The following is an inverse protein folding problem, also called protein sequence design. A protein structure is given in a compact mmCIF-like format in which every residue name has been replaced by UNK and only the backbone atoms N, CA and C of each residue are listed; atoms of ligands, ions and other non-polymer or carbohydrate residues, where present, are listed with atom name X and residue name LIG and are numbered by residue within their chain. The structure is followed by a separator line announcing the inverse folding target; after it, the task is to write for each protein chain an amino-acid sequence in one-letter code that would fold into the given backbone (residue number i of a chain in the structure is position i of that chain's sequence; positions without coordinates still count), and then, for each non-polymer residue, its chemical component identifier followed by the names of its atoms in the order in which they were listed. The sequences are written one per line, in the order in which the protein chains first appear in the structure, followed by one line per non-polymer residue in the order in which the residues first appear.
data_IF_882604253693
#
_entry.id   IF_882604253693
#
_cell.length_a   1.000
_cell.length_b   1.000
_cell.length_c   1.000
_cell.angle_alpha   90.00
_cell.angle_beta   90.00
_cell.angle_gamma   90.00
#
_symmetry.space_group_name_H-M   'P 1'
#
loop_
_entity.id
_entity.type
_entity.pdbx_description
1 polymer ?
#
# COMPACT_ATOMS: atom_id res chain seq x y z
N UNK A 1 22.61 8.33 18.45
CA UNK A 1 23.47 7.60 17.96
C UNK A 1 23.06 5.97 19.13
N UNK A 2 22.88 6.17 20.36
CA UNK A 2 22.45 4.75 21.04
C UNK A 2 21.73 4.39 20.76
N UNK A 3 20.17 5.28 20.37
CA UNK A 3 19.42 4.52 19.80
C UNK A 3 19.33 3.69 18.16
N UNK A 4 19.78 4.15 17.76
CA UNK A 4 20.94 3.38 16.33
C UNK A 4 21.50 2.39 16.53
N UNK A 5 22.16 2.24 17.67
CA UNK A 5 23.11 0.84 18.12
C UNK A 5 21.98 -0.09 18.72
N UNK A 6 21.13 0.20 19.38
CA UNK A 6 20.00 -0.90 19.84
C UNK A 6 18.96 -1.30 18.98
N UNK A 7 18.97 -0.18 17.65
CA UNK A 7 18.24 -0.87 16.63
C UNK A 7 18.98 -1.52 15.63
N UNK A 8 20.31 -1.52 15.50
CA UNK A 8 21.14 -2.62 14.69
C UNK A 8 21.15 -3.81 15.75
N UNK A 9 21.63 -3.78 16.84
CA UNK A 9 20.99 -5.23 17.33
C UNK A 9 19.81 -6.16 17.59
N UNK A 10 18.76 -5.34 17.23
CA UNK A 10 17.56 -5.79 17.14
C UNK A 10 17.77 -6.60 15.67
N UNK A 11 16.89 -8.01 15.95
CA UNK A 11 16.48 -8.84 14.71
C UNK A 11 17.72 -8.48 13.16
N UNK A 12 18.85 -8.38 13.59
CA UNK A 12 19.01 -9.15 12.06
C UNK A 12 19.25 -7.20 11.17
N UNK A 13 18.54 -6.38 11.50
CA UNK A 13 18.62 -5.33 10.95
C UNK A 13 20.42 -4.29 10.65
N UNK A 14 20.33 -4.31 9.22
CA UNK A 14 22.00 -3.97 8.63
C UNK A 14 21.48 -2.47 8.30
N UNK A 15 22.55 -1.79 9.45
CA UNK A 15 22.07 -0.54 9.32
C UNK A 15 23.20 0.45 8.09
N UNK A 16 22.78 0.97 6.75
CA UNK A 16 23.85 1.79 5.86
C UNK A 16 23.86 3.11 6.02
N UNK A 17 25.30 3.80 6.67
CA UNK A 17 24.83 4.97 6.14
C UNK A 17 25.73 5.09 4.69
N UNK A 18 25.13 6.32 3.96
CA UNK A 18 25.40 6.60 2.57
C UNK A 18 25.41 7.88 2.39
N UNK A 19 26.61 8.42 1.47
CA UNK A 19 27.17 9.67 0.69
C UNK A 19 27.57 9.87 -0.21
N UNK A 20 27.64 10.91 -1.32
CA UNK A 20 28.10 11.23 -2.01
C UNK A 20 29.82 11.25 -2.26
N UNK A 21 30.06 12.45 -0.94
CA UNK A 21 31.06 12.51 -0.36
C UNK A 21 31.87 11.31 0.62
N UNK A 22 32.75 10.73 -0.30
CA UNK A 22 33.21 9.18 0.38
C UNK A 22 34.39 9.53 1.07
N UNK A 23 34.75 11.05 1.50
CA UNK A 23 35.81 11.20 2.13
C UNK A 23 35.39 11.15 3.32
N UNK A 24 33.99 12.18 4.17
CA UNK A 24 33.67 12.27 4.83
C UNK A 24 33.01 11.25 5.41
N UNK A 25 32.35 10.10 4.57
CA UNK A 25 32.11 8.50 4.50
C UNK A 25 33.18 8.09 5.54
N UNK A 26 34.53 7.91 5.54
CA UNK A 26 35.43 7.45 5.68
C UNK A 26 35.83 8.12 7.44
N UNK A 27 35.88 9.67 7.55
CA UNK A 27 35.98 9.82 8.66
C UNK A 27 34.96 9.52 10.02
N UNK A 28 33.95 8.97 9.39
CA UNK A 28 32.39 9.19 10.11
C UNK A 28 32.91 7.33 10.71
N UNK A 29 32.55 7.00 9.63
CA UNK A 29 33.45 5.51 10.26
C UNK A 29 34.34 5.08 10.95
N UNK A 30 35.39 6.12 10.53
CA UNK A 30 36.32 6.23 11.66
C UNK A 30 35.73 6.58 13.39
N UNK A 31 34.90 7.55 13.20
CA UNK A 31 34.68 8.20 14.67
C UNK A 31 33.59 7.55 15.15
N UNK A 32 32.69 6.65 14.41
CA UNK A 32 32.01 5.64 14.77
C UNK A 32 32.54 4.78 15.73
N UNK A 33 33.34 4.15 14.62
CA UNK A 33 34.24 2.47 15.09
C UNK A 33 35.19 3.51 16.39
N UNK A 34 35.76 4.12 16.84
CA UNK A 34 36.23 4.75 17.95
C UNK A 34 35.52 5.26 19.42
N UNK A 35 34.22 5.20 19.05
CA UNK A 35 32.91 5.21 19.73
C UNK A 35 32.28 3.87 19.87
N UNK A 36 32.68 2.84 19.68
CA UNK A 36 32.72 1.72 19.96
C UNK A 36 31.29 1.01 18.92
N UNK A 37 30.99 1.83 17.80
CA UNK A 37 29.50 1.14 17.01
C UNK A 37 30.04 0.68 15.64
N UNK A 38 30.34 -0.52 15.91
CA UNK A 38 30.94 -1.56 14.97
C UNK A 38 30.01 -1.76 14.04
N UNK A 39 28.82 -1.73 14.58
CA UNK A 39 27.79 -2.92 13.42
C UNK A 39 27.10 -1.73 12.37
N UNK A 40 27.66 -0.76 12.39
CA UNK A 40 27.33 0.30 11.24
C UNK A 40 28.19 0.11 9.71
N UNK A 41 27.43 0.09 8.74
CA UNK A 41 28.30 -0.15 7.44
C UNK A 41 28.33 0.96 6.47
N UNK A 42 29.25 1.84 5.84
CA UNK A 42 29.27 2.70 5.30
C UNK A 42 29.27 2.49 3.81
N UNK A 43 28.72 3.45 3.02
CA UNK A 43 28.47 2.40 1.42
C UNK A 43 28.65 3.76 0.38
N UNK A 44 29.37 3.99 -0.54
CA UNK A 44 29.40 4.88 -1.53
C UNK A 44 27.84 5.33 -1.89
N UNK A 45 27.13 6.50 -2.40
CA UNK A 45 25.71 6.89 -2.32
C UNK A 45 25.32 6.14 -4.30
N UNK A 46 26.47 6.11 -4.66
CA UNK A 46 26.55 5.74 -6.21
C UNK A 46 26.44 4.15 -6.21
N UNK A 47 26.81 3.66 -5.09
CA UNK A 47 26.74 2.28 -5.37
C UNK A 47 25.78 1.51 -5.05
N UNK A 48 24.72 1.84 -3.62
CA UNK A 48 23.58 1.65 -3.05
C UNK A 48 22.89 0.76 -4.33
N UNK A 49 22.21 1.98 -5.00
CA UNK A 49 20.74 1.62 -6.28
C UNK A 49 21.51 -0.05 -6.54
N UNK A 50 22.79 0.10 -7.66
CA UNK A 50 23.01 -1.47 -7.60
C UNK A 50 23.14 -2.23 -7.19
N UNK A 51 23.94 -2.09 -5.43
CA UNK A 51 23.85 -2.99 -4.22
C UNK A 51 22.21 -3.57 -3.96
N UNK A 52 21.50 -2.90 -3.64
CA UNK A 52 19.83 -2.83 -3.56
C UNK A 52 19.00 -3.32 -5.01
N UNK A 53 19.17 -3.24 -5.79
CA UNK A 53 18.67 -3.97 -7.10
C UNK A 53 19.67 -5.49 -7.25
N UNK A 54 20.26 -5.88 -6.61
CA UNK A 54 21.38 -7.17 -6.76
C UNK A 54 20.41 -8.09 -5.76
N UNK A 55 20.06 -7.93 -4.48
CA UNK A 55 19.27 -8.13 -3.75
C UNK A 55 17.68 -8.48 -3.40
N UNK A 56 16.76 -7.46 -4.93
CA UNK A 56 15.97 -7.83 -5.30
C UNK A 56 15.08 -8.60 -4.98
N UNK A 57 15.52 -10.05 -5.35
CA UNK A 57 14.78 -10.91 -5.18
C UNK A 57 15.62 -11.70 -3.91
N UNK A 58 16.07 -11.53 -3.10
CA UNK A 58 16.25 -12.52 -2.18
C UNK A 58 15.49 -11.69 -0.57
N UNK A 59 15.45 -12.68 0.21
CA UNK A 59 14.88 -12.10 1.20
C UNK A 59 15.12 -11.03 2.22
N UNK A 60 15.66 -10.11 1.54
CA UNK A 60 16.48 -8.87 2.46
C UNK A 60 15.72 -7.38 1.79
N UNK A 61 15.03 -7.24 2.85
CA UNK A 61 13.90 -5.67 2.33
C UNK A 61 14.58 -4.55 2.62
N UNK A 62 15.01 -3.73 2.03
CA UNK A 62 15.64 -2.21 2.13
C UNK A 62 14.76 -1.32 2.51
N UNK A 63 14.79 -0.02 3.09
CA UNK A 63 14.18 0.80 3.54
C UNK A 63 15.48 1.81 3.44
N UNK A 64 14.91 3.24 2.99
CA UNK A 64 15.56 4.15 2.65
C UNK A 64 15.17 5.42 4.01
N UNK A 65 15.96 5.94 4.64
CA UNK A 65 15.50 6.92 6.04
C UNK A 65 16.94 7.89 5.03
N UNK A 66 15.94 9.42 5.05
CA UNK A 66 16.65 10.43 5.06
C UNK A 66 15.54 11.40 4.39
N UNK A 67 16.23 13.10 4.55
CA UNK A 67 15.19 14.30 4.11
C UNK A 67 15.19 14.93 2.76
N UNK A 68 16.44 14.00 1.45
CA UNK A 68 16.76 14.85 0.89
C UNK A 68 15.96 14.40 -0.41
N UNK A 69 15.77 15.32 -1.65
CA UNK A 69 15.55 15.01 -2.68
C UNK A 69 15.53 13.70 -3.54
N UNK A 70 17.14 13.33 -3.28
CA UNK A 70 17.86 12.01 -3.98
C UNK A 70 17.74 11.28 -3.08
N UNK A 71 17.58 11.28 -1.84
CA UNK A 71 17.04 10.25 -1.19
C UNK A 71 15.85 9.39 -1.39
N UNK A 72 14.26 10.51 -2.22
CA UNK A 72 13.42 9.89 -2.58
C UNK A 72 13.75 9.51 -3.48
N UNK A 73 14.25 9.90 -4.58
CA UNK A 73 14.53 9.19 -6.24
C UNK A 73 15.28 8.09 -5.69
N UNK A 74 16.14 7.66 -4.90
CA UNK A 74 16.95 6.19 -4.64
C UNK A 74 16.00 5.18 -4.33
N UNK A 75 14.90 5.67 -3.42
CA UNK A 75 13.89 5.05 -2.83
C UNK A 75 12.79 4.69 -4.06
N UNK A 76 12.39 5.29 -5.19
CA UNK A 76 11.63 5.14 -6.06
C UNK A 76 12.24 4.26 -6.86
N UNK A 77 13.65 4.54 -7.50
CA UNK A 77 14.30 3.94 -8.26
C UNK A 77 14.58 2.41 -8.16
N UNK A 78 14.70 2.11 -6.31
CA UNK A 78 14.69 0.52 -6.07
C UNK A 78 13.64 -0.06 -5.75
N UNK A 79 12.51 1.01 -5.59
CA UNK A 79 10.69 0.15 -5.35
C UNK A 79 10.90 0.08 -3.69
N UNK A 80 11.97 0.76 -3.29
CA UNK A 80 12.06 0.50 -1.39
C UNK A 80 11.02 1.19 -0.64
N UNK A 81 10.92 0.92 0.44
CA UNK A 81 10.12 2.33 1.73
C UNK A 81 10.97 3.14 2.02
N UNK A 82 10.27 4.27 1.79
CA UNK A 82 10.80 5.52 2.26
C UNK A 82 10.39 6.10 3.23
N UNK A 83 10.81 6.40 4.68
CA UNK A 83 10.77 7.15 6.04
C UNK A 83 11.41 8.04 5.81
N UNK A 84 10.89 9.52 5.67
CA UNK A 84 11.45 10.77 6.18
C UNK A 84 11.47 11.36 7.86
N UNK A 85 12.46 11.74 8.43
CA UNK A 85 12.34 12.00 9.92
C UNK A 85 12.32 13.52 9.65
N UNK A 86 11.31 13.98 10.36
CA UNK A 86 10.89 15.20 10.43
C UNK A 86 12.14 16.45 11.57
N UNK A 87 12.74 15.87 12.26
CA UNK A 87 13.81 16.09 12.74
C UNK A 87 15.07 16.51 11.93
N UNK A 88 15.16 16.55 10.55
CA UNK A 88 16.24 16.60 9.75
C UNK A 88 15.74 17.90 9.09
N UNK A 89 16.35 18.61 8.06
CA UNK A 89 16.07 19.60 6.96
C UNK A 89 15.69 18.76 5.77
N UNK A 90 14.20 19.24 5.64
CA UNK A 90 13.33 18.42 4.67
C UNK A 90 13.86 19.32 3.44
N UNK A 91 13.83 18.80 2.00
CA UNK A 91 14.13 18.92 0.53
C UNK A 91 12.46 18.52 0.55
N UNK A 92 11.99 19.15 -1.01
CA UNK A 92 10.37 19.65 -1.10
C UNK A 92 9.95 18.04 -1.72
N UNK A 93 10.29 16.81 -2.39
CA UNK A 93 9.97 15.62 -2.31
C UNK A 93 9.98 14.78 -1.19
N UNK A 94 10.90 14.72 -0.21
CA UNK A 94 10.62 14.15 0.76
C UNK A 94 10.30 14.29 1.67
N UNK A 95 9.53 15.94 1.76
CA UNK A 95 8.17 16.69 2.71
C UNK A 95 7.29 16.25 2.00
N UNK A 96 6.73 16.12 0.51
CA UNK A 96 5.64 15.65 0.16
C UNK A 96 5.39 14.02 -0.38
N UNK A 97 6.00 13.16 -0.48
CA UNK A 97 6.37 11.50 -0.84
C UNK A 97 6.74 10.23 0.11
N UNK A 98 7.21 10.82 1.39
CA UNK A 98 7.56 10.49 2.57
C UNK A 98 6.55 9.72 3.95
N UNK A 99 7.09 8.81 4.46
CA UNK A 99 6.42 8.62 5.56
C UNK A 99 6.94 9.07 6.53
N UNK A 100 6.66 10.20 7.11
CA UNK A 100 6.90 11.00 8.24
C UNK A 100 7.36 10.42 9.76
N UNK A 101 8.03 10.26 10.42
CA UNK A 101 8.75 10.43 11.52
C UNK A 101 9.28 11.37 12.44
N UNK A 102 8.43 11.32 13.45
CA UNK A 102 8.52 12.65 14.21
C UNK A 102 10.08 12.59 15.23
N UNK A 103 9.97 11.21 15.63
CA UNK A 103 11.35 10.83 17.00
C UNK A 103 12.14 9.77 16.22
N UNK A 104 13.04 9.09 16.97
CA UNK A 104 13.88 8.62 16.94
C UNK A 104 13.28 7.15 17.23
N UNK A 105 12.37 7.45 18.33
CA UNK A 105 11.43 6.46 19.28
C UNK A 105 10.23 5.89 18.09
N UNK A 106 9.62 6.85 17.04
CA UNK A 106 8.25 6.26 16.18
C UNK A 106 9.61 5.45 15.27
N UNK A 107 10.55 6.12 14.65
CA UNK A 107 11.34 5.24 13.30
C UNK A 107 11.46 3.72 13.73
N UNK A 108 11.83 3.72 15.31
CA UNK A 108 12.69 2.34 15.88
C UNK A 108 11.01 1.86 15.83
N UNK A 109 10.15 2.10 16.08
CA UNK A 109 8.57 1.44 16.63
C UNK A 109 8.80 0.89 15.28
N UNK A 110 8.50 1.81 13.74
CA UNK A 110 8.14 1.28 12.89
C UNK A 110 9.26 0.26 12.30
N UNK A 111 10.71 0.75 12.23
CA UNK A 111 11.61 -0.57 11.75
C UNK A 111 10.64 -2.15 12.53
N UNK A 112 10.52 -1.85 13.61
CA UNK A 112 10.10 -3.20 14.54
C UNK A 112 8.90 -3.49 14.09
N UNK A 113 8.19 -2.84 13.87
CA UNK A 113 6.92 -3.04 13.19
C UNK A 113 6.86 -4.32 11.66
N UNK A 114 7.87 -3.41 10.92
CA UNK A 114 8.62 -4.18 9.56
C UNK A 114 8.80 -5.51 10.06
N UNK A 115 9.82 -5.36 11.08
CA UNK A 115 10.20 -6.77 11.25
C UNK A 115 9.91 -8.12 12.02
N UNK A 116 8.53 -7.51 12.41
CA UNK A 116 7.77 -8.40 12.62
C UNK A 116 6.34 -8.58 12.13
N UNK A 117 6.26 -8.29 11.09
CA UNK A 117 5.08 -8.47 9.70
C UNK A 117 5.29 -9.33 9.15
N UNK A 118 5.48 -10.51 9.25
CA UNK A 118 6.55 -11.66 8.01
C UNK A 118 5.04 -12.27 7.52
N UNK A 119 3.98 -12.26 7.95
CA UNK A 119 2.41 -12.24 7.08
C UNK A 119 1.15 -11.45 7.18
N UNK A 120 0.55 -11.71 6.01
CA UNK A 120 -0.89 -10.80 5.88
C UNK A 120 -1.57 -11.92 7.05
N UNK A 121 -2.62 -10.69 7.52
CA UNK A 121 -4.17 -11.30 8.15
C UNK A 121 -4.53 -12.64 7.30
N UNK A 122 -4.77 -12.02 6.17
CA UNK A 122 -5.13 -13.42 5.01
C UNK A 122 -4.75 -13.07 3.99
N UNK A 123 -4.04 -13.99 3.30
CA UNK A 123 -3.87 -13.89 1.88
C UNK A 123 -4.72 -15.34 1.00
N UNK A 124 -5.54 -15.06 0.34
CA UNK A 124 -6.11 -15.61 -0.84
C UNK A 124 -5.60 -15.40 -2.05
N UNK A 125 -4.93 -16.40 -3.30
CA UNK A 125 -5.29 -16.34 -4.36
C UNK A 125 -5.91 -17.41 -5.06
N UNK A 126 -6.76 -16.65 -5.62
CA UNK A 126 -8.56 -16.55 -6.56
C UNK A 126 -7.80 -17.55 -7.82
N UNK A 127 -6.90 -17.02 -8.43
CA UNK A 127 -6.60 -17.45 -9.34
C UNK A 127 -4.74 -17.29 -10.13
N UNK A 128 -4.47 -17.74 -10.89
CA UNK A 128 -2.90 -17.44 -11.50
C UNK A 128 -2.40 -16.13 -11.81
N UNK A 129 -3.72 -14.87 -11.77
CA UNK A 129 -2.56 -13.82 -11.97
C UNK A 129 -3.70 -13.01 -10.76
N UNK A 130 -4.59 -13.13 -10.26
CA UNK A 130 -5.27 -12.32 -8.94
C UNK A 130 -5.00 -13.42 -7.39
N UNK A 131 -4.22 -12.30 -6.55
CA UNK A 131 -4.05 -12.17 -5.09
C UNK A 131 -5.15 -11.38 -4.65
N UNK A 132 -5.76 -11.83 -3.16
CA UNK A 132 -6.62 -11.04 -2.86
C UNK A 132 -5.70 -10.74 -1.09
N UNK A 133 -5.44 -9.64 -0.59
CA UNK A 133 -4.78 -9.59 0.60
C UNK A 133 -5.71 -9.18 1.82
N UNK A 134 -5.74 -9.17 2.89
CA UNK A 134 -6.38 -8.48 3.81
C UNK A 134 -5.91 -8.28 5.38
N UNK A 135 -5.81 -6.89 6.00
CA UNK A 135 -5.36 -6.85 7.00
C UNK A 135 -5.47 -7.00 8.43
N UNK A 136 -6.63 -7.14 8.59
CA UNK A 136 -7.19 -7.37 9.36
C UNK A 136 -8.46 -7.98 9.56
N UNK A 137 -8.92 -8.64 10.74
CA UNK A 137 -10.55 -9.41 10.77
C UNK A 137 -11.77 -8.09 11.13
N UNK A 138 -12.37 -8.16 10.57
CA UNK A 138 -13.91 -6.75 10.32
C UNK A 138 -15.10 -7.45 11.23
N UNK A 139 -14.63 -8.46 12.26
CA UNK A 139 -15.79 -9.12 12.64
C UNK A 139 -16.55 -8.04 13.85
N UNK A 140 -17.53 -7.97 13.69
CA UNK A 140 -18.75 -6.99 14.92
C UNK A 140 -17.58 -7.43 15.89
N UNK A 141 -17.12 -5.88 16.52
CA UNK A 141 -16.52 -6.08 17.91
C UNK A 141 -17.03 -6.63 19.14
N UNK A 142 -18.08 -7.20 19.17
CA UNK A 142 -19.15 -8.09 19.97
C UNK A 142 -18.34 -9.73 19.93
N UNK A 143 -17.54 -9.69 18.85
CA UNK A 143 -17.21 -11.17 18.60
C UNK A 143 -15.46 -10.76 19.32
N UNK A 144 -14.80 -9.68 19.50
CA UNK A 144 -13.58 -9.72 19.70
C UNK A 144 -13.50 -10.44 21.06
N UNK A 145 -12.34 -10.93 21.27
CA UNK A 145 -11.46 -12.28 22.18
C UNK A 145 -10.98 -10.95 23.29
N UNK A 146 -10.28 -9.68 23.17
CA UNK A 146 -9.90 -8.87 23.96
C UNK A 146 -10.41 -7.75 23.89
N UNK A 147 -10.43 -6.89 24.88
CA UNK A 147 -10.38 -5.26 24.80
C UNK A 147 -9.98 -4.64 24.08
N UNK A 148 -8.49 -4.88 23.69
CA UNK A 148 -7.92 -4.29 22.95
C UNK A 148 -8.07 -4.75 21.12
N UNK A 149 -8.38 -5.66 21.09
CA UNK A 149 -9.04 -6.00 19.47
C UNK A 149 -10.31 -5.06 19.85
N UNK A 150 -12.09 -4.95 20.35
CA UNK A 150 -12.45 -4.93 20.58
C UNK A 150 -12.20 -3.27 20.50
N UNK A 151 -11.31 -2.80 20.80
CA UNK A 151 -11.30 -1.06 20.48
C UNK A 151 -10.54 -0.92 19.14
N UNK A 152 -9.70 -1.78 18.87
CA UNK A 152 -9.23 -1.85 17.42
C UNK A 152 -10.05 -1.44 16.34
N UNK A 153 -11.13 -3.03 16.14
CA UNK A 153 -12.20 -2.72 15.22
C UNK A 153 -13.39 -1.44 15.23
N UNK A 154 -13.57 -0.98 16.71
CA UNK A 154 -14.40 0.09 16.98
C UNK A 154 -14.02 1.41 15.94
N UNK A 155 -12.57 1.54 16.44
CA UNK A 155 -11.55 2.90 15.99
C UNK A 155 -12.07 1.90 14.16
N UNK A 156 -11.73 1.10 13.86
CA UNK A 156 -11.74 0.60 12.17
C UNK A 156 -12.64 1.18 11.91
N UNK A 157 -13.90 0.83 12.21
CA UNK A 157 -15.20 1.35 11.61
C UNK A 157 -15.53 2.68 11.54
N UNK A 158 -14.84 3.87 12.53
CA UNK A 158 -15.48 4.87 12.92
C UNK A 158 -13.91 5.63 11.46
N UNK A 159 -13.09 4.91 11.93
CA UNK A 159 -12.24 5.56 10.37
C UNK A 159 -12.89 5.33 9.48
N UNK A 160 -12.99 4.41 8.38
CA UNK A 160 -13.30 4.05 7.16
C UNK A 160 -14.76 4.34 7.14
N UNK A 161 -15.74 4.27 7.83
CA UNK A 161 -17.20 4.39 7.27
C UNK A 161 -17.29 5.73 8.04
N UNK A 162 -17.13 6.24 8.85
CA UNK A 162 -17.54 7.50 9.79
C UNK A 162 -16.72 8.29 10.01
N UNK A 163 -15.62 8.29 9.21
CA UNK A 163 -14.33 9.05 9.32
C UNK A 163 -13.68 10.11 9.98
N UNK A 164 -14.05 9.41 11.50
CA UNK A 164 -14.62 10.11 12.71
C UNK A 164 -13.06 10.46 13.44
N UNK A 165 -12.09 9.13 13.51
CA UNK A 165 -10.90 8.73 14.58
C UNK A 165 -9.95 8.36 13.60
N UNK A 166 -9.11 9.07 13.45
CA UNK A 166 -7.61 8.80 12.69
C UNK A 166 -6.73 7.94 13.49
N UNK A 167 -6.63 7.93 14.97
CA UNK A 167 -5.78 7.17 15.26
C UNK A 167 -5.22 6.04 14.80
N UNK A 168 -5.96 5.05 14.50
CA UNK A 168 -5.93 3.92 13.99
C UNK A 168 -5.14 3.30 12.18
N UNK A 169 -5.75 4.93 11.93
CA UNK A 169 -4.90 5.14 10.33
C UNK A 169 -3.53 4.61 10.02
N UNK A 170 -2.41 5.78 11.13
CA UNK A 170 -1.19 5.63 11.06
C UNK A 170 -0.92 3.65 11.03
N UNK A 171 -1.26 3.11 12.31
CA UNK A 171 -1.49 1.71 12.59
C UNK A 171 -1.49 0.82 11.44
N UNK A 172 -2.51 1.17 10.61
CA UNK A 172 -2.72 0.53 9.39
C UNK A 172 -2.23 0.60 8.59
N UNK A 173 -1.65 2.15 8.16
CA UNK A 173 -0.91 1.94 7.29
C UNK A 173 0.87 1.58 7.37
N UNK A 174 0.89 1.64 8.82
CA UNK A 174 2.36 0.35 9.09
C UNK A 174 1.93 -0.71 8.80
N UNK A 175 1.39 -1.43 9.30
CA UNK A 175 1.11 -3.01 8.95
C UNK A 175 0.86 -3.28 7.50
N UNK A 176 0.25 -2.22 6.71
CA UNK A 176 0.03 -2.84 5.20
C UNK A 176 1.90 -2.01 4.66
N UNK A 177 2.48 -1.16 5.23
CA UNK A 177 3.41 -1.01 4.25
C UNK A 177 4.45 -2.16 4.73
N UNK A 178 4.04 -2.30 5.66
CA UNK A 178 5.16 -3.64 6.32
C UNK A 178 5.02 -4.89 5.78
N UNK A 179 3.83 -5.21 5.18
CA UNK A 179 3.34 -6.01 5.03
C UNK A 179 3.82 -6.10 3.05
N UNK A 180 4.11 -4.93 2.57
CA UNK A 180 3.78 -4.61 0.71
C UNK A 180 5.33 -4.50 0.67
N UNK A 181 6.39 -4.26 1.74
CA UNK A 181 7.79 -4.52 1.82
C UNK A 181 8.28 -6.01 2.15
N UNK A 182 7.68 -6.71 2.87
CA UNK A 182 8.19 -8.10 3.39
C UNK A 182 7.76 -9.02 2.01
N UNK A 183 6.19 -8.58 1.54
CA UNK A 183 5.94 -9.79 0.29
C UNK A 183 6.34 -9.84 -0.99
N UNK A 184 7.30 -8.53 -1.49
CA UNK A 184 7.54 -7.99 -2.44
C UNK A 184 6.45 -8.01 -3.64
N UNK A 185 5.88 -8.47 -3.08
CA UNK A 185 4.02 -8.28 -4.59
C UNK A 185 3.63 -7.32 -4.93
N UNK A 186 4.09 -5.95 -4.43
CA UNK A 186 3.54 -4.95 -4.92
C UNK A 186 5.12 -4.01 -5.82
N UNK A 187 5.68 -5.13 -5.81
CA UNK A 187 7.29 -4.19 -6.43
C UNK A 187 6.89 -3.75 -7.52
N UNK A 188 6.27 -4.67 -8.46
CA UNK A 188 6.17 -4.58 -9.94
C UNK A 188 4.78 -4.07 -10.10
N UNK A 189 3.88 -3.41 -9.54
CA UNK A 189 2.34 -2.77 -9.48
C UNK A 189 3.03 -1.76 -10.14
N UNK A 190 1.80 -1.61 -11.37
CA UNK A 190 2.15 -0.02 -12.19
C UNK A 190 1.04 0.80 -12.06
N UNK A 191 -0.49 -0.07 -11.55
CA UNK A 191 -1.53 0.98 -11.22
C UNK A 191 -2.26 0.48 -10.14
N UNK A 192 -2.66 1.85 -9.46
CA UNK A 192 -3.34 1.70 -7.99
C UNK A 192 -4.71 2.60 -8.53
N UNK A 193 -5.64 1.72 -7.46
CA UNK A 193 -6.99 2.47 -7.41
C UNK A 193 -7.81 1.84 -6.10
N UNK A 194 -9.09 2.69 -5.82
CA UNK A 194 -10.10 1.67 -5.45
C UNK A 194 -11.09 1.40 -5.16
N UNK A 195 -12.12 0.72 -4.82
CA UNK A 195 -13.10 0.72 -5.01
C UNK A 195 -14.13 1.79 -4.92
N UNK A 196 -15.10 2.50 -6.20
CA UNK A 196 -16.07 3.43 -5.55
C UNK A 196 -16.96 3.11 -4.79
N UNK A 197 -17.57 3.79 -4.21
CA UNK A 197 -18.78 3.89 -3.30
C UNK A 197 -19.92 3.41 -4.01
N UNK A 198 -21.06 3.20 -3.10
CA UNK A 198 -22.61 2.88 -3.94
C UNK A 198 -22.84 4.31 -4.44
N UNK A 199 -22.40 5.66 -3.63
CA UNK A 199 -23.07 6.86 -4.11
C UNK A 199 -22.18 7.79 -5.28
N UNK A 200 -21.48 6.86 -6.21
CA UNK A 200 -20.47 6.93 -7.38
C UNK A 200 -19.11 8.17 -7.00
N UNK A 201 -18.94 8.14 -5.46
CA UNK A 201 -17.92 8.69 -5.06
C UNK A 201 -16.93 8.26 -4.46
N UNK A 202 -15.63 7.79 -4.00
CA UNK A 202 -14.85 7.75 -3.27
C UNK A 202 -14.66 8.08 -1.68
N UNK A 203 -14.20 6.70 -1.30
CA UNK A 203 -14.09 7.08 0.21
C UNK A 203 -12.17 7.93 0.19
N UNK A 204 -12.81 9.08 0.98
CA UNK A 204 -11.56 10.11 0.96
C UNK A 204 -10.54 9.24 1.31
N UNK A 205 -10.86 8.92 2.80
CA UNK A 205 -9.90 8.64 3.74
C UNK A 205 -9.20 6.81 2.94
N UNK A 206 -9.85 6.52 2.73
CA UNK A 206 -9.48 5.40 1.83
C UNK A 206 -8.42 5.76 0.63
N UNK A 207 -8.83 6.56 -0.25
CA UNK A 207 -8.08 7.16 -1.24
C UNK A 207 -7.23 7.72 -0.85
N UNK A 208 -7.23 8.15 -0.14
CA UNK A 208 -5.61 8.95 0.52
C UNK A 208 -4.56 7.81 1.35
N UNK A 209 -5.15 6.91 1.89
CA UNK A 209 -4.96 5.73 2.21
C UNK A 209 -4.02 4.96 1.03
N UNK A 210 -4.58 4.85 -0.43
CA UNK A 210 -3.99 4.10 -1.75
C UNK A 210 -3.05 5.13 -1.97
N UNK A 211 -3.06 6.64 -2.24
CA UNK A 211 -2.70 7.81 -2.62
C UNK A 211 -0.98 7.60 -2.06
N UNK A 212 -1.01 7.78 -1.00
CA UNK A 212 0.16 7.74 -0.24
C UNK A 212 1.14 6.63 -0.43
N UNK A 213 0.82 5.00 -0.20
CA UNK A 213 1.29 4.26 -0.80
C UNK A 213 1.70 3.93 -1.99
N UNK A 214 0.45 4.99 -3.19
CA UNK A 214 1.27 5.20 -4.98
C UNK A 214 2.51 6.32 -4.91
N UNK A 215 2.34 6.67 -4.10
CA UNK A 215 3.23 7.97 -4.16
C UNK A 215 4.70 7.04 -3.99
N UNK A 216 4.73 6.44 -2.39
CA UNK A 216 5.80 5.48 -2.01
C UNK A 216 6.53 4.88 -2.91
N UNK A 217 5.84 4.43 -3.76
CA UNK A 217 5.96 3.48 -4.95
C UNK A 217 6.28 4.57 -6.27
N UNK A 218 6.28 5.86 -6.17
CA UNK A 218 6.90 6.58 -7.23
C UNK A 218 5.97 6.67 -8.24
N UNK A 219 4.71 6.23 -8.30
CA UNK A 219 3.82 5.82 -9.71
C UNK A 219 2.87 7.43 -9.80
N UNK A 220 3.06 7.98 -10.53
CA UNK A 220 2.37 9.35 -10.81
C UNK A 220 1.13 8.57 -10.72
N UNK A 221 -0.60 9.76 -10.88
CA UNK A 221 -1.52 9.86 -11.49
C UNK A 221 -1.73 10.11 -12.83
N UNK A 222 -2.47 9.62 -12.98
CA UNK A 222 -2.92 10.24 -14.64
C UNK A 222 -2.70 12.12 -14.30
N UNK A 223 -1.77 12.07 -15.58
CA UNK A 223 -1.90 13.70 -16.10
C UNK A 223 -3.03 14.04 -16.34
N UNK A 224 -3.52 15.20 -16.05
CA UNK A 224 -5.15 16.33 -16.50
C UNK A 224 -4.42 17.67 -16.67
N UNK A 225 -5.02 18.35 -17.78
CA UNK A 225 -4.61 19.41 -18.11
C UNK A 225 -4.57 20.50 -17.19
N UNK A 226 -5.31 20.12 -15.78
CA UNK A 226 -5.67 21.07 -15.38
C UNK A 226 -6.19 20.18 -13.73
N UNK A 227 -4.90 19.40 -13.07
CA UNK A 227 -4.75 18.77 -11.96
C UNK A 227 -5.42 18.73 -10.75
N UNK A 228 -5.51 20.46 -10.54
CA UNK A 228 -5.78 20.83 -9.17
C UNK A 228 -7.74 21.25 -9.26
N UNK A 229 -8.37 20.97 -10.38
CA UNK A 229 -9.81 21.14 -10.59
C UNK A 229 -10.87 19.76 -10.48
N UNK A 230 -9.57 18.79 -10.09
CA UNK A 230 -10.51 17.42 -10.05
C UNK A 230 -10.54 16.81 -8.71
N UNK A 231 -11.34 16.28 -8.22
CA UNK A 231 -12.01 15.70 -7.09
C UNK A 231 -10.99 14.17 -7.63
N UNK A 232 -10.98 13.76 -6.18
CA UNK A 232 -10.13 12.32 -6.09
C UNK A 232 -10.37 11.38 -6.71
N UNK A 233 -12.39 11.12 -6.93
CA UNK A 233 -13.52 10.42 -7.79
C UNK A 233 -12.27 10.48 -9.02
N UNK A 234 -12.67 11.92 -9.53
CA UNK A 234 -12.25 11.93 -11.08
C UNK A 234 -10.94 11.03 -10.96
N UNK A 235 -10.00 10.83 -10.11
CA UNK A 235 -8.04 10.92 -10.25
C UNK A 235 -8.40 9.50 -9.71
N UNK A 236 -9.76 8.77 -9.54
CA UNK A 236 -9.46 7.26 -8.82
C UNK A 236 -9.36 6.28 -10.72
N UNK A 237 -8.64 5.16 -10.89
CA UNK A 237 -8.45 4.24 -11.97
C UNK A 237 -9.81 3.74 -12.46
N UNK A 238 -10.72 3.32 -11.30
CA UNK A 238 -12.49 3.14 -11.13
C UNK A 238 -13.19 4.15 -10.72
N UNK A 239 -13.98 4.08 -11.68
CA UNK A 239 -15.05 4.74 -11.54
C UNK A 239 -16.63 3.87 -11.47
N UNK A 240 -17.25 4.95 -11.09
CA UNK A 240 -19.20 3.91 -10.60
C UNK A 240 -19.83 5.11 -11.58
N UNK A 241 -20.87 4.56 -12.69
CA UNK A 241 -20.95 5.76 -13.34
C UNK A 241 -22.93 5.81 -13.05
N UNK A 242 -23.27 4.67 -12.53
CA UNK A 242 -24.62 4.50 -11.46
C UNK A 242 -24.58 4.15 -10.32
N UNK A 243 -25.31 4.99 -9.76
CA UNK A 243 -25.67 4.45 -8.11
C UNK A 243 -26.44 3.20 -7.60
N UNK A 244 -25.33 2.36 -7.48
CA UNK A 244 -25.98 1.48 -6.34
C UNK A 244 -26.96 1.31 -5.05
N UNK A 245 -27.75 0.63 -4.82
CA UNK A 245 -28.12 0.38 -3.41
C UNK A 245 -26.79 -0.25 -2.29
N UNK A 246 -26.57 0.29 -1.44
CA UNK A 246 -25.95 0.05 -0.66
C UNK A 246 -26.14 -1.32 0.23
N UNK A 247 -25.43 -2.64 0.27
CA UNK A 247 -25.21 -4.05 0.51
C UNK A 247 -25.99 -4.20 1.94
N UNK A 248 -25.32 -3.32 2.36
CA UNK A 248 -25.94 -3.72 4.19
C UNK A 248 -27.73 -3.12 4.59
N UNK A 249 -28.13 -2.00 3.92
CA UNK A 249 -29.26 -1.76 3.64
C UNK A 249 -30.73 -2.38 3.52
N UNK A 250 -30.34 -3.29 2.10
CA UNK A 250 -31.07 -3.96 1.43
C UNK A 250 -31.50 -5.44 1.20
N UNK A 251 -31.02 -6.04 1.73
CA UNK A 251 -30.46 -7.48 1.76
C UNK A 251 -30.14 -8.39 3.04
N UNK A 252 -30.63 -9.59 2.96
CA UNK A 252 -30.49 -10.35 3.80
C UNK A 252 -29.31 -10.83 4.01
N UNK A 253 -28.46 -11.37 4.88
CA UNK A 253 -27.22 -12.51 4.54
C UNK A 253 -27.58 -13.29 3.11
N UNK A 254 -28.21 -14.09 3.13
CA UNK A 254 -28.57 -14.66 2.15
C UNK A 254 -29.03 -14.05 0.84
N UNK A 255 -29.77 -13.18 0.47
CA UNK A 255 -29.33 -12.32 -0.94
C UNK A 255 -28.30 -11.93 -0.59
N UNK A 256 -27.51 -11.44 0.04
CA UNK A 256 -26.25 -11.13 -0.42
C UNK A 256 -25.40 -11.47 -1.08
N UNK A 257 -25.60 -13.32 -0.59
CA UNK A 257 -24.57 -14.09 -0.77
C UNK A 257 -24.89 -14.76 -2.64
N UNK A 258 -26.41 -14.56 -2.83
CA UNK A 258 -26.90 -15.17 -3.82
C UNK A 258 -27.68 -13.67 -5.27
N UNK A 259 -27.65 -12.68 -5.07
CA UNK A 259 -27.17 -11.45 -5.52
C UNK A 259 -25.99 -11.80 -6.57
N UNK A 260 -24.36 -12.41 -6.24
CA UNK A 260 -23.64 -12.41 -6.85
C UNK A 260 -22.95 -10.78 -7.36
N UNK A 261 -22.08 -10.29 -8.05
CA UNK A 261 -21.61 -9.47 -8.92
C UNK A 261 -22.33 -8.21 -9.61
N UNK A 262 -22.97 -8.99 -9.96
CA UNK A 262 -23.83 -8.27 -11.24
C UNK A 262 -24.08 -6.89 -11.43
N UNK A 263 -24.47 -6.62 -10.39
CA UNK A 263 -24.66 -4.81 -9.74
C UNK A 263 -23.63 -4.29 -9.91
N UNK A 264 -22.37 -4.81 -9.46
CA UNK A 264 -21.08 -4.19 -8.77
C UNK A 264 -20.56 -4.23 -10.28
N UNK A 265 -20.37 -5.43 -11.26
CA UNK A 265 -19.79 -5.46 -12.36
C UNK A 265 -20.75 -4.32 -13.49
N UNK A 266 -21.74 -4.25 -13.66
CA UNK A 266 -22.57 -3.56 -14.51
C UNK A 266 -22.55 -2.13 -13.71
N UNK A 267 -21.69 -1.43 -12.66
CA UNK A 267 -21.81 -0.26 -12.31
C UNK A 267 -20.18 0.33 -12.57
N UNK A 268 -20.02 -0.11 -11.87
CA UNK A 268 -17.81 0.13 -12.73
C UNK A 268 -17.44 -0.14 -13.58
N UNK A 269 -16.78 1.03 -14.10
CA UNK A 269 -15.61 0.85 -15.28
C UNK A 269 -14.44 1.36 -14.73
N UNK A 270 -13.74 0.96 -15.81
CA UNK A 270 -11.91 2.18 -15.72
C UNK A 270 -12.13 3.32 -16.17
N UNK A 271 -11.42 4.15 -15.37
CA UNK A 271 -11.12 6.06 -15.43
C UNK A 271 -10.99 6.00 -17.33
N UNK A 272 -11.66 6.39 -18.19
CA UNK A 272 -11.06 6.37 -19.52
C UNK A 272 -9.61 7.21 -19.51
N UNK A 273 -9.11 8.22 -18.75
CA UNK A 273 -7.82 8.65 -18.88
C UNK A 273 -6.87 8.26 -18.70
N UNK A 274 -7.30 6.84 -17.97
CA UNK A 274 -5.96 5.77 -17.74
C UNK A 274 -6.05 5.10 -19.23
N UNK A 275 -6.54 4.87 -20.47
CA UNK A 275 -6.80 4.25 -21.60
C UNK A 275 -5.28 4.14 -22.07
N UNK A 276 -4.71 5.16 -22.64
CA UNK A 276 -3.26 5.55 -23.04
C UNK A 276 -2.38 4.74 -21.89
N UNK A 277 -2.42 4.94 -20.99
CA UNK A 277 -1.42 4.24 -19.73
C UNK A 277 -1.80 2.88 -19.88
N UNK A 278 -2.53 2.09 -19.84
CA UNK A 278 -2.99 0.74 -19.76
C UNK A 278 -2.98 0.63 -21.28
N UNK A 279 -2.72 0.54 -22.49
CA UNK A 279 -2.46 0.28 -23.37
C UNK A 279 -1.33 0.18 -23.49
N UNK A 280 -0.14 1.10 -23.17
CA UNK A 280 1.40 1.34 -23.04
C UNK A 280 1.74 -0.26 -22.36
N UNK A 281 0.98 -0.48 -20.79
CA UNK A 281 1.34 -1.40 -19.57
C UNK A 281 1.13 -3.03 -20.84
N UNK A 282 0.48 -3.15 -21.73
CA UNK A 282 -0.66 -3.81 -22.13
C UNK A 282 0.81 -4.66 -23.08
N UNK A 283 0.87 -3.35 -23.76
CA UNK A 283 2.01 -3.52 -24.86
C UNK A 283 3.37 -3.89 -24.10
N UNK A 284 3.83 -3.35 -23.48
CA UNK A 284 4.85 -3.40 -21.96
C UNK A 284 4.91 -4.97 -21.06
N UNK A 285 3.78 -5.52 -21.50
CA UNK A 285 3.92 -6.80 -20.37
C UNK A 285 3.90 -6.72 -18.93
N UNK A 286 2.99 -5.19 -18.77
CA UNK A 286 3.10 -4.57 -17.20
C UNK A 286 2.47 -4.35 -16.51
N UNK A 287 0.95 -4.72 -17.25
CA UNK A 287 -0.28 -4.62 -16.78
C UNK A 287 -0.37 -5.11 -15.19
N UNK A 288 0.34 -4.75 -14.40
CA UNK A 288 -0.13 -5.19 -12.98
C UNK A 288 -0.67 -3.92 -12.25
N UNK A 289 -2.12 -4.42 -11.64
CA UNK A 289 -2.82 -3.30 -10.73
C UNK A 289 -2.92 -3.90 -9.11
N UNK A 290 -3.02 -2.75 -8.54
CA UNK A 290 -3.69 -2.84 -7.01
C UNK A 290 -4.85 -2.17 -6.50
N UNK A 291 -5.75 -2.96 -6.04
CA UNK A 291 -6.96 -2.30 -5.82
C UNK A 291 -7.38 -2.68 -4.63
N UNK A 292 -7.96 -1.56 -3.65
CA UNK A 292 -8.38 -1.33 -2.39
C UNK A 292 -9.44 -1.11 -1.96
N UNK A 293 -10.22 -1.93 -1.10
CA UNK A 293 -11.36 -1.55 -0.38
C UNK A 293 -11.44 -1.50 0.73
N UNK A 294 -12.63 -1.53 1.40
CA UNK A 294 -12.75 -1.25 2.93
C UNK A 294 -12.84 -2.41 3.69
N UNK A 295 -13.57 -3.64 3.24
CA UNK A 295 -14.31 -4.67 3.33
C UNK A 295 -13.87 -5.76 2.52
N UNK A 296 -13.96 -6.55 3.08
CA UNK A 296 -14.02 -7.61 2.26
C UNK A 296 -15.19 -8.93 2.57
N UNK A 297 -16.07 -9.35 2.35
CA UNK A 297 -16.75 -10.28 2.37
C UNK A 297 -16.95 -11.73 1.69
N UNK A 298 -18.09 -11.96 0.92
CA UNK A 298 -18.05 -12.79 -0.40
C UNK A 298 -16.82 -12.81 -1.40
N UNK A 299 -16.47 -11.23 -1.28
CA UNK A 299 -15.49 -11.21 -2.70
C UNK A 299 -16.15 -10.81 -4.19
N UNK A 300 -17.32 -10.45 -4.43
CA UNK A 300 -18.01 -10.01 -4.75
C UNK A 300 -17.66 -8.83 -5.69
N UNK A 301 -17.61 -7.70 -4.97
CA UNK A 301 -16.36 -6.49 -5.48
C UNK A 301 -15.84 -6.87 -5.99
N UNK A 302 -14.43 -7.89 -5.26
CA UNK A 302 -13.12 -8.23 -6.39
C UNK A 302 -13.32 -8.94 -7.39
N UNK A 303 -13.98 -9.88 -7.11
CA UNK A 303 -14.51 -10.48 -8.28
C UNK A 303 -15.25 -9.71 -9.71
N UNK A 304 -15.91 -8.33 -9.48
CA UNK A 304 -16.09 -7.59 -10.57
C UNK A 304 -14.98 -6.94 -11.28
N UNK A 305 -14.06 -6.57 -10.42
CA UNK A 305 -13.07 -5.76 -10.50
C UNK A 305 -11.77 -6.77 -11.26
N UNK A 306 -12.00 -8.06 -10.96
CA UNK A 306 -10.92 -8.99 -11.50
C UNK A 306 -11.65 -9.16 -13.10
N UNK A 307 -12.76 -9.46 -13.24
CA UNK A 307 -13.24 -9.88 -14.60
C UNK A 307 -12.74 -8.44 -15.26
N UNK A 308 -13.40 -7.26 -14.71
CA UNK A 308 -12.86 -6.07 -15.85
C UNK A 308 -11.47 -5.94 -16.05
N UNK A 309 -10.84 -6.13 -15.17
CA UNK A 309 -9.09 -6.25 -15.47
C UNK A 309 -8.37 -7.42 -16.40
N UNK A 310 -9.09 -8.33 -16.30
CA UNK A 310 -8.72 -9.75 -17.19
C UNK A 310 -9.04 -9.40 -18.59
N UNK A 311 -10.43 -8.70 -18.98
CA UNK A 311 -10.33 -9.11 -19.79
C UNK A 311 -10.21 -7.45 -20.54
N UNK A 312 -9.09 -6.55 -20.09
CA UNK A 312 -8.72 -5.86 -20.45
C UNK A 312 -6.72 -6.04 -20.57
N UNK A 313 -7.08 -7.74 -20.21
CA UNK A 313 -5.57 -8.32 -20.74
C UNK A 313 -4.49 -8.08 -19.33
N UNK A 314 -5.08 -8.07 -18.31
CA UNK A 314 -3.87 -7.52 -16.76
C UNK A 314 -3.27 -8.68 -16.91
N UNK A 315 -2.05 -8.50 -16.44
CA UNK A 315 -1.32 -9.62 -16.00
C UNK A 315 -0.82 -9.85 -14.27
N UNK A 316 -1.32 -9.11 -13.46
CA UNK A 316 -1.45 -9.13 -12.30
C UNK A 316 -2.33 -8.50 -11.94
N UNK A 317 -3.37 -9.03 -10.36
CA UNK A 317 -4.28 -8.16 -10.13
C UNK A 317 -4.14 -8.47 -8.53
N UNK A 318 -3.81 -7.58 -7.41
CA UNK A 318 -3.54 -7.35 -6.46
C UNK A 318 -4.34 -6.86 -5.65
N UNK A 319 -6.07 -7.38 -5.25
CA UNK A 319 -6.80 -6.68 -4.44
C UNK A 319 -6.30 -6.95 -2.51
N UNK A 320 -6.41 -5.63 -2.34
CA UNK A 320 -6.69 -5.07 -0.60
C UNK A 320 -7.61 -5.23 0.25
N UNK A 321 -8.44 -5.57 1.06
CA UNK A 321 -9.21 -5.03 1.54
C UNK A 321 -8.26 -4.46 3.45
N UNK A 322 -8.68 -3.81 3.66
CA UNK A 322 -8.23 -3.49 5.14
C UNK A 322 -9.09 -4.34 6.35
N UNK A 323 -10.64 -5.19 5.98
CA UNK A 323 -10.75 -5.93 6.73
C UNK A 323 -11.21 -6.77 5.84
N UNK A 324 -11.53 -8.20 6.94
CA UNK A 324 -11.96 -9.43 6.43
C UNK A 324 -13.18 -10.05 7.04
N UNK A 325 -14.14 -9.84 6.74
CA UNK A 325 -14.94 -10.85 7.42
C UNK A 325 -15.00 -12.17 7.33
N UNK A 326 -15.16 -13.31 8.15
CA UNK A 326 -15.31 -15.01 7.92
C UNK A 326 -16.44 -14.93 7.08
N UNK A 327 -15.73 -14.99 5.57
CA UNK A 327 -16.88 -15.38 4.92
C UNK A 327 -16.47 -16.09 3.81
N UNK A 328 -17.07 -17.22 3.01
CA UNK A 328 -16.07 -18.00 2.21
C UNK A 328 -16.18 -17.03 1.17
N UNK A 329 -14.98 -17.28 0.73
CA UNK A 329 -14.84 -15.68 -0.90
C UNK A 329 -15.36 -17.09 -2.06
N UNK A 330 -16.63 -16.57 -3.04
CA UNK A 330 -17.02 -16.66 -3.84
C UNK A 330 -16.71 -16.35 -4.99
N UNK A 331 -15.45 -17.68 -5.94
CA UNK A 331 -15.37 -16.87 -7.39
C UNK A 331 -16.41 -16.86 -8.54
N UNK A 332 -16.75 -15.98 -8.82
CA UNK A 332 -17.56 -15.57 -9.90
C UNK A 332 -17.27 -14.85 -10.89
N UNK A 333 -17.42 -15.18 -12.41
CA UNK A 333 -17.08 -14.95 -13.36
C UNK A 333 -18.22 -14.16 -14.07
N UNK A 334 -17.86 -12.80 -14.30
CA UNK A 334 -18.83 -11.69 -15.31
C UNK A 334 -18.72 -11.97 -16.72
N UNK A 335 -19.65 -12.14 -17.54
CA UNK A 335 -19.93 -11.78 -19.24
C UNK A 335 -19.81 -10.55 -19.39
N UNK A 336 -18.95 -9.93 -20.06
CA UNK A 336 -19.14 -8.44 -20.83
C UNK A 336 -20.35 -8.95 -21.92
N UNK A 337 -21.74 -8.36 -21.63
CA UNK A 337 -22.32 -8.72 -23.04
C UNK A 337 -22.06 -7.13 -24.14
N UNK A 338 -21.18 -7.56 -25.09
CA UNK A 338 -20.98 -6.47 -26.34
C UNK A 338 -22.33 -6.32 -26.57
N UNK A 339 -22.16 -4.72 -26.93
CA UNK A 339 -23.73 -4.51 -27.88
C UNK A 339 -23.13 -4.65 -29.75
#
# INVERSE_FOLDING_TARGET
MHKFKELSEESDNKIYFYSRKTDLLKDYADAFHSHGYTNFLFKDRKKIETFVKSYKNKSNYFVFVGGKNADFNLAVNTRSLYIVPTWLPLEEKAQKYGIHVNTVKQLRKFIQTLNNQNVWYSKLEVDAITTCYSLMDARYSSYANTNEEREMLLHFQELLKKGRSRNYYQILLYHFLAGMTNSAVFNDIELFGIIPSSNCNVNEDLYSFMDQIRCLKGIQPVKRKYPEEYTNTQKNLLLRHTQKKPAHISHSPEERANLGGDEEFSTICINPDYKKRIDKLRRENRFNVCIFDDYMTHGNTFNSVRTLFETLGANKIVCVSLGLFKAPFQKNDYTIIGD
#
